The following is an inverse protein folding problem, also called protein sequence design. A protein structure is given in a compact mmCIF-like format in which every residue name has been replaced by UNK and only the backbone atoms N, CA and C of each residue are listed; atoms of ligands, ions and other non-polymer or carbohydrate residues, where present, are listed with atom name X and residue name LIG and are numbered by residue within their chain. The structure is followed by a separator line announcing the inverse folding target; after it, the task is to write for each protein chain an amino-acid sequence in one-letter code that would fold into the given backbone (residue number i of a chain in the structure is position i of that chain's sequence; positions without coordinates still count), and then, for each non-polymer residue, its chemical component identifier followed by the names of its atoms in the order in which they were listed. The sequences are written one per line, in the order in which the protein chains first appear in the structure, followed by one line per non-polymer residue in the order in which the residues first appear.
data_IF_387966258116
#
_entry.id   IF_387966258116
#
_cell.length_a   1.000
_cell.length_b   1.000
_cell.length_c   1.000
_cell.angle_alpha   90.00
_cell.angle_beta   90.00
_cell.angle_gamma   90.00
#
_symmetry.space_group_name_H-M   'P 1'
#
loop_
_entity.id
_entity.type
_entity.pdbx_description
1 polymer ?
#
# COMPACT_ATOMS: atom_id res chain seq x y z
N UNK A 1 -11.83 52.38 -108.31
CA UNK A 1 -12.57 51.74 -107.38
C UNK A 1 -11.83 51.66 -106.11
N UNK A 2 -12.30 51.82 -104.73
CA UNK A 2 -11.81 52.61 -103.34
C UNK A 2 -10.84 51.06 -103.06
N UNK A 3 -9.98 51.71 -102.17
CA UNK A 3 -9.50 50.70 -100.79
C UNK A 3 -10.33 50.23 -99.72
N UNK A 4 -10.05 49.55 -99.35
CA UNK A 4 -9.84 49.37 -97.79
C UNK A 4 -9.08 48.29 -97.45
N UNK A 5 -7.98 48.63 -96.48
CA UNK A 5 -8.39 48.76 -95.10
C UNK A 5 -7.31 47.96 -94.44
N UNK A 6 -5.89 47.80 -94.21
CA UNK A 6 -4.87 47.30 -93.44
C UNK A 6 -5.33 47.48 -92.25
N UNK A 7 -5.58 45.86 -91.56
CA UNK A 7 -6.52 45.42 -90.69
C UNK A 7 -4.98 45.24 -88.89
N UNK A 8 -5.27 46.65 -88.44
CA UNK A 8 -4.91 46.81 -87.25
C UNK A 8 -5.46 45.88 -85.96
N UNK A 9 -5.75 44.81 -86.25
CA UNK A 9 -6.15 43.71 -85.25
C UNK A 9 -5.12 42.62 -84.31
N UNK A 10 -3.88 42.64 -85.14
CA UNK A 10 -2.98 41.74 -84.63
C UNK A 10 -1.67 42.28 -83.85
N UNK A 11 -1.59 44.02 -83.59
CA UNK A 11 -1.01 44.47 -82.41
C UNK A 11 -1.54 44.69 -81.12
N UNK A 12 -3.05 44.99 -81.11
CA UNK A 12 -3.38 45.08 -79.51
C UNK A 12 -3.42 43.67 -79.33
N UNK A 13 -4.09 42.39 -79.71
CA UNK A 13 -4.02 41.63 -79.09
C UNK A 13 -2.51 40.60 -78.14
N UNK A 14 -1.41 40.82 -79.10
CA UNK A 14 0.00 40.86 -78.74
C UNK A 14 0.23 41.82 -77.55
N UNK A 15 0.00 43.00 -77.29
CA UNK A 15 0.08 43.98 -76.10
C UNK A 15 -0.91 43.12 -75.52
N UNK A 16 -1.87 43.23 -75.76
CA UNK A 16 -2.58 42.00 -74.41
C UNK A 16 -1.75 40.95 -73.86
N UNK A 17 -1.85 39.97 -74.40
CA UNK A 17 -0.90 38.87 -74.08
C UNK A 17 -0.05 39.46 -73.18
N UNK A 18 1.08 39.57 -74.07
CA UNK A 18 2.23 40.13 -73.11
C UNK A 18 1.94 41.41 -71.48
N UNK A 19 0.95 41.56 -71.59
CA UNK A 19 0.70 42.78 -70.17
C UNK A 19 -0.31 41.68 -69.03
N UNK A 20 -0.91 40.54 -69.61
CA UNK A 20 -1.52 39.44 -69.22
C UNK A 20 -0.31 38.39 -68.35
N UNK A 21 0.75 38.51 -69.32
CA UNK A 21 1.82 37.56 -68.87
C UNK A 21 2.45 38.16 -68.04
N UNK A 22 2.84 39.58 -68.06
CA UNK A 22 4.06 40.21 -67.15
C UNK A 22 3.02 40.16 -65.97
N UNK A 23 1.59 40.47 -66.13
CA UNK A 23 0.50 40.82 -64.33
C UNK A 23 0.91 38.90 -63.94
N UNK A 24 0.46 38.29 -64.96
CA UNK A 24 0.88 37.17 -63.74
C UNK A 24 2.32 36.33 -63.61
N UNK A 25 3.20 37.04 -63.65
CA UNK A 25 4.25 36.76 -63.69
C UNK A 25 4.96 37.84 -62.64
N UNK A 26 4.06 39.06 -62.07
CA UNK A 26 3.67 39.93 -61.01
C UNK A 26 3.33 38.89 -59.86
N UNK A 27 2.29 38.38 -59.96
CA UNK A 27 1.82 37.85 -59.39
C UNK A 27 2.08 36.32 -58.21
N UNK A 28 3.34 35.70 -59.58
CA UNK A 28 3.68 34.74 -59.18
C UNK A 28 5.04 35.16 -58.49
N UNK A 29 6.05 36.16 -58.70
CA UNK A 29 6.86 36.99 -57.78
C UNK A 29 5.95 37.06 -56.48
N UNK A 30 5.19 37.65 -56.39
CA UNK A 30 4.34 37.47 -54.69
C UNK A 30 4.20 36.94 -54.04
N UNK A 31 3.38 35.72 -54.44
CA UNK A 31 2.93 34.43 -54.24
C UNK A 31 4.99 33.89 -53.60
N UNK A 32 5.38 33.81 -54.33
CA UNK A 32 7.21 33.17 -54.29
C UNK A 32 7.50 33.46 -52.92
N UNK A 33 7.44 35.08 -53.01
CA UNK A 33 7.82 36.06 -51.88
C UNK A 33 7.19 36.03 -50.58
N UNK A 34 6.12 35.48 -50.47
CA UNK A 34 4.65 35.18 -49.36
C UNK A 34 5.32 34.04 -48.82
N UNK A 35 5.66 32.98 -49.71
CA UNK A 35 6.24 31.62 -49.77
C UNK A 35 7.84 31.61 -48.77
N UNK A 36 8.73 32.54 -49.38
CA UNK A 36 9.84 32.96 -48.80
C UNK A 36 9.54 33.32 -47.39
N UNK A 37 9.02 34.17 -47.24
CA UNK A 37 8.41 34.74 -45.75
C UNK A 37 8.15 33.36 -44.92
N UNK A 38 6.97 32.64 -45.35
CA UNK A 38 6.49 31.46 -44.68
C UNK A 38 7.32 30.72 -44.20
N UNK A 39 8.35 29.78 -44.99
CA UNK A 39 9.28 29.15 -44.52
C UNK A 39 10.47 29.96 -43.93
N UNK A 40 10.83 31.05 -43.74
CA UNK A 40 11.56 31.69 -43.05
C UNK A 40 10.87 31.78 -41.49
N UNK A 41 9.84 31.90 -41.35
CA UNK A 41 8.96 31.68 -40.06
C UNK A 41 8.89 30.66 -39.57
N UNK A 42 9.61 29.45 -40.62
CA UNK A 42 8.85 27.78 -40.43
C UNK A 42 10.29 27.65 -39.80
N UNK A 43 11.62 27.77 -40.11
CA UNK A 43 12.48 27.64 -40.03
C UNK A 43 12.83 27.49 -38.34
N UNK A 44 12.50 28.49 -37.69
CA UNK A 44 13.29 28.50 -36.07
C UNK A 44 12.19 27.32 -35.26
N UNK A 45 10.59 27.31 -36.03
CA UNK A 45 9.65 26.42 -35.21
C UNK A 45 10.32 24.75 -35.77
N UNK A 46 10.71 24.67 -36.91
CA UNK A 46 11.64 23.30 -37.55
C UNK A 46 12.83 22.63 -35.95
N UNK A 47 13.90 24.02 -36.12
CA UNK A 47 14.63 23.84 -35.45
C UNK A 47 14.25 23.48 -34.08
N UNK A 48 13.46 24.27 -33.50
CA UNK A 48 12.99 23.97 -32.07
C UNK A 48 12.70 22.67 -31.63
N UNK A 49 11.91 22.15 -33.28
CA UNK A 49 11.20 20.45 -32.82
C UNK A 49 12.49 19.69 -32.98
N UNK A 50 13.45 19.76 -33.59
CA UNK A 50 14.71 19.10 -33.83
C UNK A 50 15.33 19.45 -32.53
N UNK A 51 15.66 20.35 -31.48
CA UNK A 51 16.67 20.34 -30.37
C UNK A 51 15.87 19.77 -29.58
N UNK A 52 14.20 19.33 -29.51
CA UNK A 52 13.64 18.95 -28.29
C UNK A 52 13.36 17.43 -29.00
N UNK A 53 13.44 16.86 -29.72
CA UNK A 53 13.04 15.63 -30.25
C UNK A 53 13.83 14.87 -29.43
N UNK A 54 15.26 15.14 -29.31
CA UNK A 54 16.55 13.69 -28.92
C UNK A 54 16.29 13.73 -27.34
N UNK A 55 16.13 14.94 -26.36
CA UNK A 55 15.78 14.60 -24.85
C UNK A 55 14.32 14.08 -24.65
N UNK A 56 13.22 14.01 -25.81
CA UNK A 56 12.17 13.45 -25.85
C UNK A 56 12.48 12.32 -26.09
N UNK A 57 12.95 11.58 -27.08
CA UNK A 57 13.15 10.52 -27.40
C UNK A 57 14.05 9.53 -26.26
N UNK A 58 15.12 10.53 -25.40
CA UNK A 58 16.10 9.89 -24.27
C UNK A 58 14.93 9.53 -22.97
N UNK A 59 13.50 9.97 -23.12
CA UNK A 59 12.68 10.11 -22.16
C UNK A 59 11.70 8.58 -22.03
N UNK A 60 11.69 8.32 -23.36
CA UNK A 60 11.07 7.65 -24.18
C UNK A 60 11.34 6.76 -24.52
N UNK A 61 12.39 6.67 -24.44
CA UNK A 61 13.57 5.26 -24.44
C UNK A 61 13.34 4.06 -23.73
N UNK A 62 13.00 4.16 -22.27
CA UNK A 62 13.16 3.05 -21.61
C UNK A 62 11.55 2.38 -21.98
N UNK A 63 10.78 3.04 -22.73
CA UNK A 63 9.37 2.45 -23.10
C UNK A 63 9.52 2.00 -24.80
N UNK A 64 9.41 0.42 -25.25
CA UNK A 64 10.03 0.25 -26.61
C UNK A 64 8.40 -0.27 -27.04
N UNK A 65 7.50 -0.05 -26.14
CA UNK A 65 6.50 -0.39 -26.81
C UNK A 65 5.37 0.11 -27.33
N UNK A 66 3.98 -0.69 -27.96
CA UNK A 66 3.30 -0.12 -28.78
C UNK A 66 2.05 0.07 -27.88
N UNK A 67 1.09 0.90 -28.57
CA UNK A 67 0.01 1.01 -27.46
C UNK A 67 -0.51 -0.12 -26.89
N UNK A 68 -0.63 -0.92 -27.47
CA UNK A 68 -1.54 -2.18 -27.34
C UNK A 68 -0.56 -3.09 -25.88
N UNK A 69 0.57 -3.23 -26.20
CA UNK A 69 1.46 -3.75 -25.73
C UNK A 69 1.91 -2.87 -23.86
N UNK A 70 1.36 -1.60 -24.17
CA UNK A 70 1.33 -0.95 -23.05
C UNK A 70 0.28 -0.96 -21.95
N UNK A 71 -0.89 -1.21 -22.53
CA UNK A 71 -2.13 -1.35 -21.77
C UNK A 71 -1.81 -3.04 -21.07
N UNK A 72 -1.44 -3.86 -21.80
CA UNK A 72 -1.42 -5.16 -21.49
C UNK A 72 -0.45 -5.23 -20.39
N UNK A 73 1.01 -4.62 -20.59
CA UNK A 73 1.46 -3.91 -19.41
C UNK A 73 0.83 -3.75 -18.66
N UNK A 74 0.24 -2.37 -18.71
CA UNK A 74 -0.39 -1.35 -17.24
C UNK A 74 -1.49 -2.65 -16.51
N UNK A 75 -1.89 -3.57 -17.17
CA UNK A 75 -2.81 -4.56 -16.12
C UNK A 75 -1.63 -5.61 -15.75
N UNK A 76 -0.72 -6.32 -15.93
CA UNK A 76 0.11 -6.96 -15.42
C UNK A 76 0.91 -5.90 -14.63
N UNK A 77 1.29 -4.77 -14.81
CA UNK A 77 1.98 -4.08 -13.23
C UNK A 77 0.92 -3.98 -12.54
N UNK A 78 -0.04 -3.52 -12.61
CA UNK A 78 -1.00 -3.04 -11.85
C UNK A 78 -1.21 -4.34 -10.63
N UNK A 79 -1.54 -5.52 -11.73
CA UNK A 79 -1.68 -6.74 -10.77
C UNK A 79 -0.40 -7.17 -9.78
N UNK A 80 0.78 -6.75 -9.60
CA UNK A 80 1.54 -6.79 -8.96
C UNK A 80 2.00 -5.64 -8.03
N UNK A 81 1.68 -4.61 -8.33
CA UNK A 81 1.91 -2.93 -7.39
C UNK A 81 1.41 -3.28 -6.24
N UNK A 82 -0.19 -3.47 -6.84
CA UNK A 82 -1.06 -3.55 -5.38
C UNK A 82 -1.10 -4.23 -4.27
N UNK A 83 -0.45 -5.46 -4.22
CA UNK A 83 0.04 -6.69 -3.43
C UNK A 83 1.39 -5.74 -2.65
N UNK A 84 2.34 -5.72 -3.69
CA UNK A 84 3.36 -5.34 -3.14
C UNK A 84 3.42 -4.40 -1.71
N UNK A 85 2.43 -3.40 -2.02
CA UNK A 85 1.96 -1.77 -1.83
C UNK A 85 1.23 -2.47 -0.52
N UNK A 86 0.54 -3.18 -0.68
CA UNK A 86 0.02 -3.68 1.02
C UNK A 86 0.98 -4.52 1.73
N UNK A 87 1.77 -5.23 1.26
CA UNK A 87 3.10 -5.61 2.14
C UNK A 87 3.77 -4.52 2.66
N UNK A 88 4.30 -3.71 2.02
CA UNK A 88 4.95 -2.46 2.96
C UNK A 88 3.69 -1.77 3.95
N UNK A 89 2.89 -1.38 3.93
CA UNK A 89 2.35 -1.19 4.79
C UNK A 89 2.20 -1.74 5.86
N UNK A 90 1.77 -2.82 5.44
CA UNK A 90 1.95 -4.00 7.17
C UNK A 90 3.16 -3.91 7.50
N UNK A 91 4.05 -3.40 6.77
CA UNK A 91 6.32 -3.58 7.12
C UNK A 91 5.82 -2.12 8.13
N UNK A 92 5.78 -0.95 7.36
CA UNK A 92 5.49 0.46 7.80
C UNK A 92 4.15 0.18 9.64
N UNK A 93 3.47 -0.65 9.49
CA UNK A 93 2.76 -0.85 10.54
C UNK A 93 3.27 -1.14 11.76
N UNK A 94 3.75 -2.83 11.40
CA UNK A 94 5.19 -3.08 12.69
C UNK A 94 6.12 -2.60 12.78
N UNK A 95 6.88 -1.67 11.82
CA UNK A 95 7.30 -0.17 12.70
C UNK A 95 7.27 0.18 13.59
N UNK A 96 5.74 0.38 13.26
CA UNK A 96 5.39 1.67 14.34
C UNK A 96 4.66 0.78 15.60
N UNK A 97 4.80 -1.00 15.89
CA UNK A 97 4.34 -1.43 17.04
C UNK A 97 5.89 -1.81 17.82
N UNK A 98 6.82 -1.60 16.94
CA UNK A 98 8.63 -1.60 17.87
C UNK A 98 8.37 -0.49 18.94
N UNK A 99 8.42 0.40 18.45
CA UNK A 99 7.80 1.46 19.89
C UNK A 99 6.98 0.95 21.25
N UNK A 100 6.14 0.51 20.82
CA UNK A 100 4.83 -0.36 22.20
C UNK A 100 5.74 -1.39 22.56
N UNK A 101 6.69 -1.75 21.44
CA UNK A 101 6.96 -3.58 22.27
C UNK A 101 8.01 -3.01 23.34
N UNK A 102 8.74 -2.26 23.38
CA UNK A 102 10.07 -1.58 23.68
C UNK A 102 9.37 -1.07 25.54
N UNK A 103 8.22 -1.25 25.90
CA UNK A 103 7.57 -0.72 26.84
C UNK A 103 7.53 -1.45 28.04
N UNK A 104 7.78 -1.06 29.02
CA UNK A 104 7.65 -1.62 30.41
C UNK A 104 6.61 -3.03 30.65
N UNK A 105 6.66 -4.73 30.41
CA UNK A 105 5.23 -5.39 30.49
C UNK A 105 5.00 -5.50 31.79
N UNK A 106 5.56 -5.33 33.00
CA UNK A 106 4.48 -4.52 34.11
C UNK A 106 3.57 -4.08 34.24
N UNK A 107 3.57 -2.78 33.58
CA UNK A 107 2.13 -1.66 33.62
C UNK A 107 1.41 -2.04 33.26
N UNK A 108 1.25 -2.45 32.25
CA UNK A 108 0.16 -3.28 31.49
C UNK A 108 -0.47 -4.55 30.84
N UNK A 109 -0.32 -5.55 31.06
CA UNK A 109 0.24 -7.27 30.84
C UNK A 109 -1.29 -7.03 29.73
N UNK A 110 -2.19 -6.75 29.26
CA UNK A 110 -3.43 -7.22 28.70
C UNK A 110 -3.32 -6.47 27.56
N UNK A 111 -2.52 -5.20 27.51
CA UNK A 111 -2.30 -4.04 26.31
C UNK A 111 -0.63 -4.53 25.73
N UNK A 112 0.11 -5.05 26.31
CA UNK A 112 1.55 -5.95 25.90
C UNK A 112 0.89 -6.92 24.87
N UNK A 113 0.26 -8.48 25.38
CA UNK A 113 -0.30 -9.26 25.01
C UNK A 113 -0.89 -8.86 23.45
N UNK A 114 -1.65 -7.38 23.61
CA UNK A 114 -2.54 -7.02 22.38
C UNK A 114 -1.45 -6.75 21.22
N UNK A 115 -0.54 -6.21 22.15
CA UNK A 115 0.31 -5.58 20.58
C UNK A 115 1.35 -6.89 20.03
N UNK A 116 1.63 -7.81 20.93
CA UNK A 116 2.41 -8.93 20.49
C UNK A 116 1.40 -9.55 19.41
N UNK A 117 0.34 -10.02 19.63
CA UNK A 117 -1.01 -10.32 19.17
C UNK A 117 -0.85 -9.72 17.67
N UNK A 118 -1.01 -8.67 17.45
CA UNK A 118 -0.87 -7.55 16.34
C UNK A 118 0.19 -7.97 16.07
N UNK A 119 1.27 -7.96 16.02
CA UNK A 119 2.86 -8.19 15.31
C UNK A 119 2.79 -9.64 14.95
N UNK A 120 2.19 -11.27 15.60
CA UNK A 120 2.40 -11.99 15.25
C UNK A 120 1.14 -11.94 14.24
N UNK A 121 -0.28 -11.65 14.04
CA UNK A 121 -0.76 -11.16 12.60
C UNK A 121 -0.06 -10.60 11.30
N UNK A 122 0.63 -9.25 11.83
CA UNK A 122 1.09 -9.23 10.83
C UNK A 122 2.19 -9.83 10.18
N UNK A 123 2.92 -10.62 10.86
CA UNK A 123 4.14 -11.60 10.37
C UNK A 123 3.76 -12.34 9.95
N UNK A 124 2.71 -13.12 10.45
CA UNK A 124 2.09 -13.95 9.47
C UNK A 124 1.68 -13.81 8.14
N UNK A 125 0.43 -12.46 8.14
CA UNK A 125 0.63 -11.60 7.02
C UNK A 125 1.82 -11.64 5.59
N UNK A 126 2.60 -11.31 6.28
CA UNK A 126 4.25 -10.94 5.78
C UNK A 126 5.05 -12.44 5.09
N UNK A 127 4.88 -13.70 6.03
CA UNK A 127 5.13 -14.74 5.24
C UNK A 127 4.33 -15.37 4.20
N UNK A 128 3.24 -15.11 4.27
CA UNK A 128 2.49 -15.42 3.06
C UNK A 128 1.94 -14.66 1.82
N UNK A 129 2.58 -13.73 1.94
CA UNK A 129 2.15 -12.45 1.06
C UNK A 129 3.42 -11.98 0.77
N UNK A 130 4.67 -12.00 0.91
CA UNK A 130 5.57 -11.03 0.79
C UNK A 130 6.17 -12.74 -0.44
N UNK A 131 6.40 -13.91 -0.59
CA UNK A 131 6.55 -14.48 -1.69
C UNK A 131 6.03 -14.47 -2.59
N UNK A 132 4.46 -14.07 -2.94
CA UNK A 132 3.75 -14.05 -3.93
C UNK A 132 3.81 -12.85 -4.34
N UNK A 133 4.63 -11.84 -3.82
CA UNK A 133 4.83 -10.55 -4.11
C UNK A 133 5.87 -10.20 -4.94
N UNK A 134 6.85 -11.05 -4.39
CA UNK A 134 8.10 -11.43 -5.20
C UNK A 134 7.86 -11.97 -6.36
N UNK A 135 7.28 -13.70 -6.53
CA UNK A 135 6.97 -13.57 -7.63
C UNK A 135 6.05 -12.94 -8.51
N UNK A 136 5.12 -12.58 -8.11
CA UNK A 136 4.69 -11.30 -8.95
C UNK A 136 5.01 -10.42 -10.07
N UNK A 137 6.24 -9.84 -9.38
CA UNK A 137 7.10 -8.62 -9.53
C UNK A 137 8.32 -9.58 -10.55
N UNK A 138 8.77 -11.19 -10.25
CA UNK A 138 9.81 -11.74 -10.89
C UNK A 138 8.64 -12.00 -12.38
N UNK A 139 7.44 -12.19 -12.26
CA UNK A 139 6.79 -12.65 -13.37
C UNK A 139 6.70 -11.44 -14.34
N UNK A 140 6.15 -10.59 -13.90
CA UNK A 140 6.42 -8.64 -14.75
C UNK A 140 7.76 -8.43 -15.54
N UNK A 141 8.81 -9.00 -14.41
CA UNK A 141 9.89 -8.41 -15.09
C UNK A 141 10.29 -9.89 -16.60
N UNK A 142 9.95 -10.49 -16.44
CA UNK A 142 9.74 -11.61 -16.81
C UNK A 142 8.86 -11.36 -18.85
N UNK A 143 7.57 -10.77 -18.61
CA UNK A 143 6.87 -10.62 -19.58
C UNK A 143 7.98 -8.93 -19.85
N UNK A 144 8.44 -8.32 -19.11
CA UNK A 144 8.83 -7.38 -19.92
C UNK A 144 10.09 -7.44 -20.70
N UNK A 145 10.87 -8.67 -20.26
CA UNK A 145 12.25 -9.27 -21.51
C UNK A 145 11.64 -9.46 -22.07
N UNK A 146 10.62 -10.77 -22.30
CA UNK A 146 10.12 -11.30 -23.13
C UNK A 146 9.58 -10.46 -24.41
N UNK A 147 8.98 -9.16 -24.29
CA UNK A 147 8.24 -8.30 -25.09
C UNK A 147 8.84 -7.29 -25.45
N UNK A 148 10.21 -7.09 -24.91
CA UNK A 148 12.00 -6.21 -25.30
C UNK A 148 10.84 -4.47 -24.80
N UNK A 149 10.02 -4.57 -24.06
CA UNK A 149 9.64 -3.60 -23.69
C UNK A 149 10.34 -2.52 -22.44
N UNK A 150 10.99 -2.97 -21.83
CA UNK A 150 12.00 -1.86 -21.43
C UNK A 150 13.53 -1.65 -21.99
N UNK A 151 14.31 -0.97 -21.51
CA UNK A 151 15.52 -0.96 -21.71
C UNK A 151 16.59 -2.11 -20.92
N UNK A 152 17.02 -2.69 -21.26
CA UNK A 152 18.51 -3.75 -20.59
C UNK A 152 18.79 -3.34 -19.89
N UNK A 153 19.69 -2.44 -19.33
CA UNK A 153 19.90 -2.07 -18.23
C UNK A 153 18.82 -1.36 -17.40
N UNK A 154 17.37 -0.92 -17.75
CA UNK A 154 16.70 -0.90 -16.44
C UNK A 154 16.08 -1.99 -15.98
N UNK A 155 15.81 -2.63 -16.85
CA UNK A 155 15.61 -4.51 -16.71
C UNK A 155 16.51 -4.96 -15.75
N UNK A 156 17.95 -5.06 -15.64
CA UNK A 156 19.37 -5.55 -15.34
C UNK A 156 18.70 -5.02 -13.61
N UNK A 157 18.82 -3.76 -13.61
CA UNK A 157 18.54 -2.90 -12.65
C UNK A 157 17.69 -3.11 -11.88
N UNK A 158 16.31 -3.65 -12.18
CA UNK A 158 15.22 -4.55 -11.77
C UNK A 158 15.43 -5.52 -11.23
N UNK A 159 16.23 -6.84 -11.87
CA UNK A 159 15.83 -7.78 -11.82
C UNK A 159 17.28 -8.37 -10.39
N UNK A 160 18.26 -6.82 -10.17
CA UNK A 160 19.16 -6.87 -9.17
C UNK A 160 18.71 -6.25 -8.01
N UNK A 161 17.59 -5.66 -7.85
CA UNK A 161 16.81 -5.13 -6.95
C UNK A 161 16.05 -6.23 -6.02
N UNK A 162 15.16 -6.82 -7.29
CA UNK A 162 14.45 -8.11 -6.88
C UNK A 162 15.13 -9.20 -6.48
N UNK A 163 16.41 -9.37 -6.72
CA UNK A 163 17.46 -10.47 -6.08
C UNK A 163 17.64 -10.01 -4.74
N UNK A 164 17.99 -8.54 -4.69
CA UNK A 164 18.50 -8.28 -3.24
C UNK A 164 17.00 -8.55 -2.33
N UNK A 165 15.61 -7.95 -2.83
CA UNK A 165 14.26 -8.26 -1.95
C UNK A 165 14.53 -9.70 -1.26
N UNK A 166 14.40 -10.69 -2.26
CA UNK A 166 14.92 -11.89 -2.20
C UNK A 166 15.62 -12.71 -1.09
N UNK A 167 16.68 -12.54 -1.39
CA UNK A 167 17.64 -12.29 0.05
C UNK A 167 17.70 -11.83 0.88
N UNK A 168 16.78 -10.40 1.39
CA UNK A 168 16.08 -10.14 2.66
C UNK A 168 15.12 -10.97 3.08
N UNK A 169 14.20 -11.63 1.94
CA UNK A 169 13.33 -12.47 2.62
C UNK A 169 13.74 -13.85 3.26
N UNK A 170 14.97 -13.95 2.66
CA UNK A 170 15.61 -15.42 3.32
C UNK A 170 16.51 -14.64 4.86
N UNK A 171 16.39 -13.73 5.12
CA UNK A 171 16.96 -13.32 6.14
C UNK A 171 15.77 -12.76 7.03
N UNK A 172 14.85 -12.92 6.68
CA UNK A 172 13.65 -12.89 7.25
C UNK A 172 13.02 -14.33 8.24
N UNK A 173 14.20 -15.27 7.79
CA UNK A 173 14.28 -16.17 8.79
C UNK A 173 14.19 -15.73 10.45
N UNK A 174 14.77 -14.37 10.46
CA UNK A 174 13.99 -13.67 12.19
C UNK A 174 12.30 -13.58 12.03
N UNK A 175 11.54 -13.54 11.44
CA UNK A 175 10.15 -14.12 11.33
C UNK A 175 10.21 -15.41 11.46
N UNK A 176 10.83 -16.27 11.22
CA UNK A 176 10.38 -17.79 10.97
C UNK A 176 10.73 -18.45 12.07
N UNK A 177 11.59 -17.72 13.00
CA UNK A 177 12.31 -18.04 14.52
C UNK A 177 11.41 -17.06 15.57
N UNK A 178 11.18 -15.94 15.09
CA UNK A 178 9.55 -15.22 16.06
C UNK A 178 8.26 -16.10 16.23
N UNK A 179 7.76 -16.76 14.76
CA UNK A 179 7.10 -17.78 14.71
C UNK A 179 7.09 -19.01 15.73
N UNK A 180 8.41 -19.50 15.26
CA UNK A 180 8.77 -20.68 15.97
C UNK A 180 8.65 -20.51 17.46
N UNK A 181 9.48 -19.13 18.00
CA UNK A 181 9.27 -18.61 19.52
C UNK A 181 7.84 -19.00 20.16
N UNK A 182 6.77 -17.96 18.82
CA UNK A 182 5.41 -17.88 19.12
C UNK A 182 4.89 -18.93 18.97
N UNK A 183 5.32 -19.97 18.68
CA UNK A 183 4.53 -21.18 18.60
C UNK A 183 5.32 -22.01 19.52
N UNK A 184 6.35 -21.75 20.34
CA UNK A 184 6.88 -22.09 21.11
C UNK A 184 5.74 -21.78 22.60
N UNK A 185 6.03 -20.20 22.51
CA UNK A 185 5.23 -19.84 23.47
C UNK A 185 3.36 -20.15 23.32
N UNK A 186 2.62 -20.72 22.87
CA UNK A 186 1.90 -20.87 22.55
C UNK A 186 1.58 -22.55 23.11
N UNK A 187 2.56 -23.45 22.56
CA UNK A 187 2.44 -24.47 23.05
C UNK A 187 3.05 -24.96 24.64
N UNK A 188 3.45 -24.04 25.21
CA UNK A 188 4.90 -24.05 26.22
C UNK A 188 3.05 -23.75 27.38
N UNK A 189 1.74 -23.54 27.28
CA UNK A 189 0.88 -23.23 28.10
C UNK A 189 1.08 -22.79 29.58
N UNK A 190 2.00 -21.54 29.70
CA UNK A 190 2.70 -21.39 30.69
C UNK A 190 2.09 -20.65 31.29
N UNK A 191 1.52 -19.57 30.13
CA UNK A 191 0.49 -18.57 30.64
C UNK A 191 -0.67 -19.09 31.44
N UNK A 192 -1.42 -19.79 30.73
CA UNK A 192 -2.78 -20.16 31.11
C UNK A 192 -2.27 -20.90 32.95
N UNK A 193 -1.05 -21.92 32.55
CA UNK A 193 -1.01 -22.53 33.56
C UNK A 193 -0.44 -21.64 34.72
N UNK A 194 0.43 -20.33 34.33
CA UNK A 194 0.09 -18.86 35.50
C UNK A 194 -0.53 -18.81 36.25
N UNK A 195 -1.44 -18.10 35.04
CA UNK A 195 -3.02 -17.64 35.53
C UNK A 195 -3.71 -18.67 36.48
N UNK A 196 -3.73 -20.27 36.06
CA UNK A 196 -3.99 -21.10 36.92
C UNK A 196 -3.89 -21.41 38.11
N UNK A 197 -2.26 -21.29 38.08
CA UNK A 197 -1.77 -21.46 39.37
C UNK A 197 -2.18 -20.32 40.50
N UNK A 198 -1.94 -18.74 39.59
CA UNK A 198 -2.48 -17.34 40.42
C UNK A 198 -3.35 -17.57 40.82
N UNK A 199 -4.63 -17.98 40.39
CA UNK A 199 -5.77 -18.36 40.95
C UNK A 199 -6.32 -19.32 41.85
N UNK A 200 -5.37 -20.58 41.64
CA UNK A 200 -5.21 -21.03 42.99
C UNK A 200 -4.55 -20.60 44.00
N UNK A 201 -3.36 -19.81 43.72
CA UNK A 201 -3.09 -19.32 45.37
C UNK A 201 -3.40 -17.96 45.81
N UNK A 202 -4.66 -17.69 45.10
CA UNK A 202 -4.80 -16.51 45.37
C UNK A 202 -6.38 -16.94 45.95
N UNK A 203 -7.28 -17.81 45.13
CA UNK A 203 -8.46 -18.39 45.53
C UNK A 203 -8.17 -19.56 47.71
N UNK A 204 -6.87 -19.89 47.08
CA UNK A 204 -6.65 -20.29 48.89
C UNK A 204 -5.81 -19.78 49.48
N UNK A 205 -5.34 -18.36 49.78
CA UNK A 205 -5.09 -17.41 50.37
C UNK A 205 -6.46 -16.66 50.57
N UNK A 206 -7.63 -16.39 49.89
CA UNK A 206 -8.94 -15.66 50.19
C UNK A 206 -9.55 -16.70 51.03
N UNK A 207 -9.68 -17.85 50.92
CA UNK A 207 -9.88 -19.48 52.16
C UNK A 207 -9.59 -19.02 52.96
N UNK A 208 -8.36 -19.34 52.86
CA UNK A 208 -7.32 -19.37 54.21
C UNK A 208 -8.20 -18.08 54.97
N UNK A 209 -7.78 -16.88 54.73
CA UNK A 209 -8.16 -15.64 55.33
C UNK A 209 -9.65 -15.52 55.72
N UNK A 210 -10.90 -16.21 54.93
CA UNK A 210 -11.88 -16.44 55.23
C UNK A 210 -12.76 -17.49 56.62
N UNK A 211 -11.38 -18.41 56.45
CA UNK A 211 -11.32 -19.51 57.18
C UNK A 211 -11.15 -18.78 58.96
N UNK A 212 -10.25 -17.46 58.81
CA UNK A 212 -10.21 -16.94 59.94
C UNK A 212 -11.50 -16.17 60.59
N UNK A 213 -12.32 -15.87 59.76
CA UNK A 213 -13.55 -15.56 60.09
C UNK A 213 -14.72 -16.26 60.67
N UNK A 214 -14.08 -17.67 60.84
CA UNK A 214 -15.07 -19.20 61.57
C UNK A 214 -16.00 -18.82 60.24
N UNK A 215 -16.46 -19.34 59.42
CA UNK A 215 -17.71 -19.38 58.49
C UNK A 215 -18.59 -20.68 59.04
N UNK A 216 -18.15 -21.57 60.30
CA UNK A 216 -18.86 -23.14 60.47
C UNK A 216 -20.31 -22.82 60.40
N UNK A 217 -20.26 -21.12 60.33
CA UNK A 217 -22.37 -21.21 60.77
C UNK A 217 -22.51 -21.34 59.35
N UNK A 218 -22.19 -20.67 58.47
CA UNK A 218 -22.29 -21.07 56.58
C UNK A 218 -22.28 -22.49 56.44
N UNK A 219 -21.93 -23.47 57.16
CA UNK A 219 -21.99 -24.78 56.65
C UNK A 219 -23.37 -25.52 57.64
N UNK A 220 -24.49 -25.14 57.75
CA UNK A 220 -25.82 -25.42 57.88
C UNK A 220 -26.70 -25.81 57.27
N UNK A 221 -26.94 -26.80 57.54
CA UNK A 221 -27.98 -27.97 56.86
C UNK A 221 -29.46 -27.15 56.76
N UNK A 222 -29.77 -27.39 55.35
CA UNK A 222 -30.82 -26.72 54.83
C UNK A 222 -31.93 -27.21 56.55
N UNK A 223 -31.87 -28.29 56.79
CA UNK A 223 -33.20 -28.49 57.89
C UNK A 223 -33.00 -27.86 59.75
N UNK A 224 -31.76 -26.78 59.37
CA UNK A 224 -31.62 -26.01 60.93
C UNK A 224 -32.63 -24.96 60.09
N UNK A 225 -33.00 -24.28 59.04
CA UNK A 225 -33.73 -23.34 58.78
C UNK A 225 -35.52 -23.53 59.22
N UNK A 226 -35.65 -23.93 60.29
CA UNK A 226 -37.37 -24.48 60.90
C UNK A 226 -37.51 -23.62 61.24
N UNK A 227 -37.40 -21.59 61.13
CA UNK A 227 -37.73 -20.71 60.85
C UNK A 227 -37.18 -19.42 60.59
N UNK A 228 -38.14 -18.27 60.04
CA UNK A 228 -37.62 -17.16 59.58
C UNK A 228 -36.64 -16.06 60.34
N UNK A 229 -36.81 -15.81 62.06
CA UNK A 229 -35.83 -15.37 62.26
C UNK A 229 -34.33 -16.10 62.73
N UNK A 230 -34.19 -17.44 62.54
CA UNK A 230 -33.23 -17.94 62.15
C UNK A 230 -32.34 -17.73 61.51
N UNK A 231 -33.02 -17.51 59.97
CA UNK A 231 -31.91 -17.08 58.71
C UNK A 231 -31.59 -15.51 58.99
N UNK A 232 -32.50 -14.83 60.02
CA UNK A 232 -32.41 -13.34 59.67
C UNK A 232 -30.85 -13.26 61.01
N UNK A 233 -30.74 -13.83 61.82
CA UNK A 233 -29.53 -14.01 62.82
C UNK A 233 -28.55 -14.05 62.02
N UNK A 234 -28.29 -15.52 60.98
CA UNK A 234 -27.46 -16.00 60.05
C UNK A 234 -26.50 -14.68 59.02
N UNK A 235 -28.18 -13.98 58.35
CA UNK A 235 -27.87 -12.78 57.55
C UNK A 235 -27.03 -11.46 58.29
N UNK A 236 -27.45 -11.15 59.62
CA UNK A 236 -26.66 -10.39 60.40
C UNK A 236 -25.37 -10.52 61.05
N UNK A 237 -24.87 -11.84 61.02
CA UNK A 237 -23.79 -12.57 61.09
C UNK A 237 -22.80 -12.18 60.48
N UNK A 238 -23.12 -12.72 59.36
CA UNK A 238 -22.54 -12.39 57.76
C UNK A 238 -22.64 -10.97 57.69
N UNK A 239 -23.54 -10.65 57.59
CA UNK A 239 -23.58 -8.74 57.39
C UNK A 239 -22.46 -7.89 58.39
N UNK A 240 -22.22 -8.21 59.94
CA UNK A 240 -21.06 -7.94 60.55
C UNK A 240 -20.20 -8.39 60.16
N UNK A 241 -19.80 -9.56 60.08
CA UNK A 241 -18.42 -9.99 59.33
C UNK A 241 -17.87 -9.46 58.12
N UNK A 242 -18.59 -8.76 57.15
CA UNK A 242 -18.42 -8.02 56.40
C UNK A 242 -18.58 -6.64 56.30
N UNK A 243 -18.95 -6.04 57.35
CA UNK A 243 -19.26 -4.46 57.55
C UNK A 243 -20.73 -4.34 56.88
N UNK A 244 -21.70 -4.59 56.69
CA UNK A 244 -22.78 -4.26 55.38
C UNK A 244 -23.53 -4.14 56.33
N UNK A 245 -23.57 -4.55 57.35
CA UNK A 245 -25.31 -4.15 58.33
C UNK A 245 -24.85 -3.63 59.20
N UNK A 246 -24.66 -1.73 59.42
CA UNK A 246 -25.09 -1.31 60.49
C UNK A 246 -26.62 -0.86 60.66
N UNK A 247 -27.09 -1.01 62.04
CA UNK A 247 -28.47 -1.09 62.21
C UNK A 247 -28.15 0.73 62.64
N UNK A 248 -29.48 1.82 61.81
CA UNK A 248 -29.43 2.73 62.52
C UNK A 248 -30.45 1.99 64.06
N UNK A 249 -30.07 3.58 64.75
CA UNK A 249 -30.47 3.25 66.02
C UNK A 249 -32.27 4.11 66.26
N UNK A 250 -33.12 3.50 66.46
CA UNK A 250 -34.18 3.94 66.50
C UNK A 250 -34.73 5.19 67.51
#
# INVERSE_FOLDING_TARGET
MAEPGRSDVNGDDMIGNLIAARESLKLSLEKSKALGFALEKAGPRLDEINQRLPPLEAAVRPIRADKEALIDAGDHINRAIGPAAAVLKVFDAVHGLEKSLLSDPRNNLPWYLSVLKRLEEALRFMGDNCGLAIQWLEDILDYLDDNVMADEQHLLNLKKSLKGLSELQSDVSAIHKLQAILGRLRTNNRLEKGISIYVEVRSSNVRASLKALDLDYLEISLAEFNDVQSIEGYIAHWGQAFGVCSEAPV
#
